data_IF_505123571130
#
_entry.id   IF_505123571130
#
_cell.length_a   1.000
_cell.length_b   1.000
_cell.length_c   1.000
_cell.angle_alpha   90.00
_cell.angle_beta   90.00
_cell.angle_gamma   90.00
#
_symmetry.space_group_name_H-M   'P 1'
#
loop_
_entity.id
_entity.type
_entity.pdbx_description
1 polymer ?
#
# COMPACT_ATOMS: atom_id res chain seq x y z
N UNK A 1 28.17 16.35 19.13
CA UNK A 1 27.27 15.38 19.27
C UNK A 1 26.20 15.73 17.92
N UNK A 2 25.79 14.74 17.66
CA UNK A 2 25.41 14.97 15.97
C UNK A 2 23.57 15.04 16.45
N UNK A 3 23.10 16.25 15.99
CA UNK A 3 21.51 16.12 16.23
C UNK A 3 21.03 15.58 15.65
N UNK A 4 20.30 14.52 15.57
CA UNK A 4 19.19 13.91 15.07
C UNK A 4 17.44 14.31 14.64
N UNK A 5 17.16 14.28 13.64
CA UNK A 5 16.07 15.31 13.29
C UNK A 5 15.06 14.60 12.55
N UNK A 6 14.86 13.16 12.94
CA UNK A 6 13.69 12.05 12.83
C UNK A 6 12.54 12.69 12.53
N UNK A 7 12.00 13.09 13.30
CA UNK A 7 10.70 13.44 13.47
C UNK A 7 10.34 14.74 12.36
N UNK A 8 11.38 15.56 12.49
CA UNK A 8 10.97 16.96 11.32
C UNK A 8 11.26 16.65 9.89
N UNK A 9 12.18 15.63 9.81
CA UNK A 9 12.28 15.52 8.66
C UNK A 9 11.35 13.92 8.02
N UNK A 10 10.31 13.49 8.89
CA UNK A 10 9.42 12.72 8.83
C UNK A 10 8.49 13.81 8.56
N UNK A 11 7.99 14.12 9.40
CA UNK A 11 6.50 15.07 9.19
C UNK A 11 7.10 16.32 7.75
N UNK A 12 7.99 16.75 7.55
CA UNK A 12 8.84 17.16 6.45
C UNK A 12 8.06 16.29 4.56
N UNK A 13 8.71 15.60 5.06
CA UNK A 13 8.40 14.12 4.38
C UNK A 13 6.84 14.05 3.91
N UNK A 14 5.83 13.87 4.81
CA UNK A 14 4.22 14.14 5.19
C UNK A 14 3.89 14.81 4.30
N UNK A 15 4.17 16.21 4.87
CA UNK A 15 3.77 17.54 4.05
C UNK A 15 4.29 17.96 2.78
N UNK A 16 5.48 16.91 2.01
CA UNK A 16 5.93 17.63 0.67
C UNK A 16 6.60 19.00 0.70
N UNK A 17 7.09 18.81 1.68
CA UNK A 17 7.85 20.22 2.26
C UNK A 17 8.79 19.99 1.59
N UNK A 18 9.49 21.41 1.00
CA UNK A 18 11.13 20.92 0.70
C UNK A 18 12.42 21.11 1.30
N UNK A 19 13.03 20.79 1.03
CA UNK A 19 14.44 21.09 2.74
C UNK A 19 14.76 22.19 3.07
N UNK A 20 14.59 22.77 1.57
CA UNK A 20 15.31 24.74 2.24
C UNK A 20 14.00 24.98 2.91
N UNK A 21 12.56 24.80 2.83
CA UNK A 21 11.71 25.49 3.63
C UNK A 21 11.79 24.72 4.92
N UNK A 22 11.99 23.42 5.41
CA UNK A 22 12.20 23.27 6.64
C UNK A 22 13.59 23.24 7.20
N UNK A 23 14.82 23.82 6.73
CA UNK A 23 15.38 24.34 7.14
C UNK A 23 15.37 25.55 7.62
N UNK A 24 14.62 26.68 6.88
CA UNK A 24 14.85 28.12 7.36
C UNK A 24 13.81 27.55 8.20
N UNK A 25 12.75 27.04 8.40
CA UNK A 25 11.70 26.83 9.49
C UNK A 25 12.20 26.38 11.05
N UNK A 26 12.94 25.29 10.62
CA UNK A 26 13.80 24.85 11.78
C UNK A 26 14.92 25.50 12.86
N UNK A 27 15.58 26.31 11.55
CA UNK A 27 17.01 27.27 12.31
C UNK A 27 15.97 28.30 13.11
N UNK A 28 14.66 28.97 11.93
CA UNK A 28 13.90 30.09 12.69
C UNK A 28 13.75 29.95 14.11
N UNK A 29 13.24 28.89 14.45
CA UNK A 29 12.61 27.88 15.65
C UNK A 29 13.64 27.80 16.77
N UNK A 30 14.68 27.48 15.91
CA UNK A 30 15.80 27.16 16.96
C UNK A 30 16.16 28.46 17.70
N UNK A 31 16.32 30.07 16.41
CA UNK A 31 16.63 30.58 16.89
C UNK A 31 15.97 31.61 17.70
N UNK A 32 14.86 31.89 17.69
CA UNK A 32 13.48 32.10 18.40
C UNK A 32 13.64 31.42 19.89
N UNK A 33 13.74 30.27 19.98
CA UNK A 33 14.30 29.49 21.62
C UNK A 33 15.63 29.86 21.73
N UNK A 34 16.03 30.53 21.14
CA UNK A 34 17.90 31.10 21.76
C UNK A 34 18.71 30.26 21.78
N UNK A 35 18.57 28.85 21.14
CA UNK A 35 19.57 27.69 21.30
C UNK A 35 20.74 28.35 20.20
N UNK A 36 19.98 29.27 18.79
CA UNK A 36 20.89 29.54 17.86
C UNK A 36 20.89 30.83 18.24
N UNK A 37 22.33 32.15 17.80
CA UNK A 37 22.24 33.37 18.10
C UNK A 37 23.41 33.72 16.40
N UNK A 38 23.50 35.21 16.66
CA UNK A 38 24.77 35.36 15.76
C UNK A 38 26.01 35.20 16.15
N UNK A 39 26.08 35.13 17.28
CA UNK A 39 27.14 34.81 17.82
C UNK A 39 27.80 32.72 18.09
N UNK A 40 26.61 32.13 18.09
CA UNK A 40 26.92 30.71 18.46
C UNK A 40 25.67 30.17 17.02
N UNK A 41 26.11 29.89 16.14
CA UNK A 41 25.98 29.00 14.69
C UNK A 41 26.25 27.47 15.28
N UNK A 42 26.52 27.19 15.98
CA UNK A 42 27.28 25.66 16.36
C UNK A 42 25.87 24.87 16.02
N UNK A 43 24.39 25.35 15.99
CA UNK A 43 23.67 24.22 16.00
C UNK A 43 22.75 24.48 14.88
N UNK A 44 23.01 25.25 14.08
CA UNK A 44 22.06 25.77 12.49
C UNK A 44 21.75 24.35 12.05
N UNK A 45 20.89 24.45 11.45
CA UNK A 45 20.34 23.23 10.29
C UNK A 45 21.04 23.51 9.29
N UNK A 46 21.16 22.74 8.78
CA UNK A 46 21.46 22.73 7.00
C UNK A 46 20.77 21.95 6.49
N UNK A 47 20.42 22.22 5.02
CA UNK A 47 19.83 21.67 4.40
C UNK A 47 20.03 20.33 3.71
N UNK A 48 21.31 19.88 3.87
CA UNK A 48 22.10 18.62 3.87
C UNK A 48 22.15 17.66 5.27
N UNK A 49 21.39 18.08 6.38
CA UNK A 49 21.35 17.45 7.21
C UNK A 49 19.80 17.01 6.78
N UNK A 50 18.94 18.14 6.86
CA UNK A 50 17.36 17.25 6.52
C UNK A 50 17.45 16.27 5.19
N UNK A 51 17.80 16.79 4.19
CA UNK A 51 18.01 15.77 3.17
C UNK A 51 18.31 14.09 3.48
N UNK A 52 19.18 14.09 4.33
CA UNK A 52 19.95 12.93 4.89
C UNK A 52 19.60 11.97 5.56
N UNK A 53 18.93 12.70 6.21
CA UNK A 53 17.60 12.29 7.66
C UNK A 53 16.28 11.62 6.59
N UNK A 54 15.66 12.64 6.06
CA UNK A 54 14.81 12.11 4.90
C UNK A 54 15.17 10.85 3.90
N UNK A 55 16.26 11.08 3.78
CA UNK A 55 16.60 9.74 2.94
C UNK A 55 16.76 8.57 4.15
N UNK A 56 17.59 8.69 5.09
CA UNK A 56 17.50 7.39 5.78
C UNK A 56 15.89 6.86 6.19
N UNK A 57 15.20 7.92 6.67
CA UNK A 57 13.66 7.86 6.95
C UNK A 57 12.98 6.81 5.96
N UNK A 58 13.18 7.30 4.36
CA UNK A 58 12.72 7.01 3.45
C UNK A 58 13.42 5.41 2.98
N UNK A 59 14.43 4.81 3.15
CA UNK A 59 14.77 4.04 2.88
C UNK A 59 14.63 2.83 4.28
N UNK A 60 14.15 3.12 5.63
CA UNK A 60 13.65 2.36 6.43
C UNK A 60 12.33 2.18 5.95
N UNK A 61 11.49 2.97 6.02
CA UNK A 61 9.85 2.52 5.65
C UNK A 61 10.27 1.66 4.46
N UNK A 62 11.48 2.14 3.32
CA UNK A 62 11.03 1.33 1.90
C UNK A 62 11.53 -0.22 2.42
N UNK A 63 12.45 -0.79 3.54
CA UNK A 63 12.85 -1.69 3.86
C UNK A 63 11.31 -2.25 5.04
N UNK A 64 11.13 -1.74 5.54
CA UNK A 64 9.85 -2.21 6.10
C UNK A 64 8.50 -2.21 5.17
N UNK A 65 8.65 -1.60 3.79
CA UNK A 65 7.31 -2.01 3.01
C UNK A 65 7.87 -2.95 2.75
N UNK A 66 9.27 -3.65 1.73
CA UNK A 66 9.46 -4.82 1.83
C UNK A 66 9.35 -6.49 2.50
N UNK A 67 9.29 -6.02 3.43
CA UNK A 67 9.38 -6.86 4.67
C UNK A 67 8.02 -7.78 4.95
N UNK A 68 7.04 -6.62 4.51
CA UNK A 68 5.97 -6.88 4.73
C UNK A 68 5.25 -7.95 3.43
N UNK A 69 5.31 -9.23 3.71
CA UNK A 69 4.68 -10.14 2.88
C UNK A 69 3.58 -11.04 2.89
N UNK A 70 3.05 -10.84 4.34
CA UNK A 70 1.20 -11.50 4.68
C UNK A 70 0.24 -9.89 3.88
N UNK A 71 0.09 -10.63 2.93
CA UNK A 71 -1.50 -10.13 2.83
C UNK A 71 -2.77 -10.94 3.29
N UNK A 72 -3.37 -10.58 4.17
CA UNK A 72 -4.98 -11.04 4.28
C UNK A 72 -6.29 -10.93 3.49
N UNK A 73 -6.13 -9.85 2.72
CA UNK A 73 -7.43 -9.03 2.03
C UNK A 73 -6.52 -8.37 0.68
N UNK A 74 -7.00 -8.64 -0.74
CA UNK A 74 -6.43 -7.65 -1.65
C UNK A 74 -7.29 -6.75 -1.97
N UNK A 75 -7.54 -5.83 -2.37
CA UNK A 75 -8.94 -4.71 -3.48
C UNK A 75 -8.35 -4.48 -4.45
N UNK A 76 -8.88 -4.33 -5.52
CA UNK A 76 -8.18 -4.31 -6.62
C UNK A 76 -9.61 -3.12 -7.25
N UNK A 77 -9.02 -1.99 -8.23
CA UNK A 77 -9.78 -1.34 -9.29
C UNK A 77 -9.02 -1.05 -10.70
N UNK A 78 -9.97 -1.19 -11.51
CA UNK A 78 -9.96 -0.69 -12.73
C UNK A 78 -10.36 0.22 -13.68
N UNK A 79 -8.99 0.92 -14.70
CA UNK A 79 -9.15 2.14 -15.61
C UNK A 79 -8.86 1.14 -16.88
N UNK A 80 -10.18 1.79 -17.67
CA UNK A 80 -9.63 1.29 -18.96
C UNK A 80 -9.32 2.86 -19.54
N UNK A 81 -8.07 2.63 -20.46
CA UNK A 81 -7.17 4.47 -20.67
C UNK A 81 -7.45 4.26 -22.58
N UNK A 82 -8.00 5.58 -22.72
CA UNK A 82 -8.03 5.05 -24.48
C UNK A 82 -7.05 6.11 -24.78
N UNK A 83 -6.33 5.59 -25.93
CA UNK A 83 -5.20 6.30 -26.16
C UNK A 83 -5.16 6.19 -27.90
N UNK A 84 -4.84 7.90 -28.67
CA UNK A 84 -5.25 7.92 -30.05
C UNK A 84 -3.91 7.75 -30.42
N UNK A 85 -3.60 7.29 -31.20
CA UNK A 85 -2.83 6.77 -32.51
C UNK A 85 -2.81 7.01 -33.62
N UNK A 86 -1.72 7.34 -34.16
CA UNK A 86 -1.87 7.35 -35.87
C UNK A 86 -1.23 6.25 -36.50
N UNK A 87 -1.90 5.51 -37.58
CA UNK A 87 -1.21 4.54 -38.31
C UNK A 87 -1.79 4.79 -39.55
N UNK A 88 -0.01 4.62 -40.56
CA UNK A 88 0.43 4.63 -41.73
C UNK A 88 0.02 3.57 -42.45
N UNK A 89 -1.19 3.46 -42.96
CA UNK A 89 -1.47 2.38 -44.23
C UNK A 89 -1.06 2.72 -45.58
N UNK A 90 -0.20 2.21 -46.37
CA UNK A 90 0.39 3.17 -47.48
C UNK A 90 0.07 4.46 -47.60
N UNK A 91 -0.51 5.18 -48.13
CA UNK A 91 -0.16 6.61 -48.24
C UNK A 91 -0.60 7.54 -47.22
N UNK A 92 -1.84 6.97 -46.23
CA UNK A 92 -2.89 7.85 -45.92
C UNK A 92 -2.37 7.33 -44.51
N UNK A 93 -2.96 8.49 -43.15
CA UNK A 93 -3.19 8.31 -41.74
C UNK A 93 -4.21 8.15 -41.64
N UNK A 94 -4.40 6.93 -40.83
CA UNK A 94 -6.09 6.55 -39.94
C UNK A 94 -5.44 6.81 -38.51
N UNK A 95 -6.22 7.20 -38.04
CA UNK A 95 -6.61 7.37 -36.45
C UNK A 95 -7.13 6.14 -36.12
N UNK A 96 -6.82 5.71 -35.25
CA UNK A 96 -6.86 4.17 -33.99
C UNK A 96 -6.87 4.66 -33.27
N UNK A 97 -7.54 4.02 -32.31
CA UNK A 97 -7.85 4.00 -30.45
C UNK A 97 -7.76 3.14 -29.99
N UNK A 98 -6.41 2.62 -29.17
CA UNK A 98 -6.05 1.68 -28.41
C UNK A 98 -6.71 1.75 -27.25
N UNK A 99 -7.15 0.61 -26.84
CA UNK A 99 -7.73 1.00 -25.38
C UNK A 99 -7.10 -0.15 -24.15
N UNK A 100 -6.25 0.67 -23.54
CA UNK A 100 -5.61 0.18 -22.51
C UNK A 100 -6.09 -0.03 -21.24
N UNK A 101 -5.40 -1.20 -20.09
CA UNK A 101 -6.31 -1.71 -19.11
C UNK A 101 -5.40 -1.24 -18.00
N UNK A 102 -5.41 -0.31 -16.98
CA UNK A 102 -4.83 -0.51 -15.71
C UNK A 102 -5.50 -0.66 -14.85
N UNK A 103 -5.13 -1.58 -14.18
CA UNK A 103 -5.50 -2.11 -12.37
C UNK A 103 -4.27 -1.30 -11.38
N UNK A 104 -4.96 -1.12 -10.68
CA UNK A 104 -4.45 -0.65 -9.21
C UNK A 104 -4.48 -1.96 -8.27
N UNK A 105 -3.81 -2.09 -7.19
CA UNK A 105 -3.93 -3.21 -6.44
C UNK A 105 -3.58 -2.76 -4.76
N UNK A 106 -4.10 -3.22 -4.04
CA UNK A 106 -3.88 -2.34 -2.92
C UNK A 106 -4.52 -3.62 -1.45
N UNK A 107 -4.04 -3.69 -0.37
CA UNK A 107 -3.76 -4.98 0.58
C UNK A 107 -4.40 -4.12 1.47
N UNK A 108 -5.33 -4.84 2.15
CA UNK A 108 -6.41 -4.77 3.14
C UNK A 108 -6.13 -5.72 4.55
N UNK A 109 -5.70 -5.22 5.82
CA UNK A 109 -5.96 -3.70 6.69
C UNK A 109 -4.87 -3.07 6.31
N UNK A 110 -5.46 -1.93 6.00
CA UNK A 110 -4.47 -0.49 5.82
C UNK A 110 -4.76 0.19 4.78
N UNK A 111 -5.17 -0.30 3.39
CA UNK A 111 -5.32 0.74 2.45
C UNK A 111 -3.61 0.58 1.93
N UNK A 112 -2.99 -0.58 2.09
CA UNK A 112 -1.50 0.24 1.48
C UNK A 112 -0.80 -0.34 -0.13
N UNK A 113 -0.69 0.50 -0.85
CA UNK A 113 -0.76 0.47 -2.09
C UNK A 113 0.48 -1.09 -2.27
N UNK A 114 -0.22 -1.96 -3.05
CA UNK A 114 0.60 -2.79 -3.65
C UNK A 114 1.24 -2.69 -4.97
N UNK A 115 0.58 -1.97 -6.03
CA UNK A 115 1.17 -2.02 -7.49
C UNK A 115 -0.04 -2.13 -8.30
N UNK A 116 0.63 -1.51 -9.81
CA UNK A 116 -0.16 -1.35 -10.36
C UNK A 116 0.16 -2.40 -11.97
N UNK A 117 -0.75 -3.44 -12.38
CA UNK A 117 -0.45 -4.23 -13.75
C UNK A 117 -1.87 -3.63 -14.90
N UNK A 118 -0.85 -3.80 -15.79
CA UNK A 118 -1.42 -3.53 -17.22
C UNK A 118 -1.99 -4.86 -17.68
N UNK A 119 -2.59 -5.58 -17.75
CA UNK A 119 -2.94 -6.62 -18.33
C UNK A 119 -3.35 -6.70 -19.65
N UNK A 120 -2.64 -7.76 -20.39
CA UNK A 120 -2.94 -7.96 -21.84
C UNK A 120 -3.95 -7.92 -22.53
N UNK A 121 -5.02 -7.98 -21.53
CA UNK A 121 -6.70 -7.87 -22.25
C UNK A 121 -7.52 -7.84 -21.10
N UNK A 122 -8.68 -6.74 -21.10
CA UNK A 122 -9.48 -6.92 -20.49
C UNK A 122 -10.51 -7.62 -20.17
N UNK A 123 -10.24 -9.05 -19.79
CA UNK A 123 -11.17 -10.06 -19.38
C UNK A 123 -10.99 -10.06 -18.32
N UNK A 124 -12.04 -10.63 -17.52
CA UNK A 124 -11.76 -11.08 -16.26
C UNK A 124 -10.42 -12.26 -15.74
N UNK A 125 -10.52 -13.25 -16.75
CA UNK A 125 -9.29 -14.02 -16.34
C UNK A 125 -8.17 -13.30 -16.63
N UNK A 126 -7.85 -12.64 -17.60
CA UNK A 126 -6.61 -12.06 -18.06
C UNK A 126 -6.40 -10.89 -16.98
N UNK A 127 -7.30 -10.32 -16.14
CA UNK A 127 -7.00 -9.36 -15.43
C UNK A 127 -6.53 -10.16 -13.53
N UNK A 128 -7.49 -11.05 -13.66
CA UNK A 128 -6.65 -12.32 -12.36
C UNK A 128 -5.28 -12.95 -12.64
N UNK A 129 -5.23 -13.65 -13.92
CA UNK A 129 -3.77 -14.09 -14.29
C UNK A 129 -2.31 -12.58 -14.00
N UNK A 130 -2.81 -11.31 -14.06
CA UNK A 130 -2.02 -10.31 -14.46
C UNK A 130 -1.48 -10.29 -12.80
N UNK A 131 -3.04 -9.80 -11.63
CA UNK A 131 -2.55 -9.17 -10.76
C UNK A 131 -2.11 -10.79 -9.61
N UNK A 132 -2.41 -12.16 -10.03
CA UNK A 132 -1.60 -13.16 -9.70
C UNK A 132 0.15 -12.96 -9.61
N UNK A 133 0.18 -13.10 -11.39
CA UNK A 133 1.69 -12.78 -11.54
C UNK A 133 2.82 -11.33 -10.43
N UNK A 134 2.05 -10.44 -10.40
CA UNK A 134 2.07 -9.89 -10.03
C UNK A 134 2.53 -9.47 -8.37
N UNK A 135 1.98 -10.50 -7.40
CA UNK A 135 1.79 -10.43 -6.26
C UNK A 135 2.75 -11.66 -5.88
N UNK A 136 3.04 -12.75 -6.64
CA UNK A 136 3.89 -13.78 -6.87
C UNK A 136 5.21 -13.14 -7.24
N UNK A 137 5.32 -11.92 -8.22
CA UNK A 137 6.34 -11.30 -8.65
C UNK A 137 7.39 -10.17 -7.10
N UNK A 138 6.73 -9.70 -6.14
CA UNK A 138 6.50 -9.24 -5.43
C UNK A 138 7.29 -10.36 -3.85
N UNK A 139 6.71 -11.33 -4.12
CA UNK A 139 6.46 -12.72 -3.06
C UNK A 139 6.07 -12.77 -2.24
N UNK A 140 4.38 -11.87 -2.05
CA UNK A 140 3.77 -12.24 -1.23
C UNK A 140 2.97 -13.68 -0.89
N UNK A 141 2.52 -14.03 0.28
CA UNK A 141 2.30 -15.84 0.45
C UNK A 141 0.51 -15.23 -0.06
N UNK A 142 0.79 -15.83 -1.27
CA UNK A 142 -0.48 -15.91 -1.74
C UNK A 142 -2.15 -16.81 -1.05
N UNK A 143 -1.34 -17.77 -0.02
CA UNK A 143 -1.70 -18.81 0.96
C UNK A 143 -2.58 -18.11 2.00
N UNK A 144 -2.14 -16.89 1.95
CA UNK A 144 -2.86 -16.36 3.35
C UNK A 144 -3.93 -15.23 2.73
N UNK A 145 -4.19 -15.00 1.73
CA UNK A 145 -4.74 -13.85 1.23
C UNK A 145 -6.70 -14.88 1.36
N UNK A 146 -7.29 -14.14 2.36
CA UNK A 146 -8.67 -14.43 2.65
C UNK A 146 -9.70 -13.82 1.74
N UNK A 147 -9.81 -12.94 1.55
CA UNK A 147 -10.48 -11.97 0.84
C UNK A 147 -9.87 -11.37 -0.33
N UNK A 148 -10.83 -10.55 -1.56
CA UNK A 148 -10.81 -10.49 -2.72
C UNK A 148 -11.99 -9.06 -2.76
N UNK A 149 -11.58 -8.07 -2.80
CA UNK A 149 -12.82 -7.41 -2.79
C UNK A 149 -12.53 -6.25 -4.54
N UNK A 150 -13.95 -5.94 -5.28
CA UNK A 150 -13.52 -4.91 -6.36
C UNK A 150 -14.87 -4.34 -6.31
N UNK A 151 -15.13 -3.37 -7.51
CA UNK A 151 -16.49 -3.09 -8.23
C UNK A 151 -17.08 -3.50 -8.68
N UNK A 152 -18.66 -3.86 -8.54
CA UNK A 152 -19.31 -4.50 -9.22
C UNK A 152 -19.46 -4.68 -10.37
N UNK A 153 -18.87 -5.46 -11.75
CA UNK A 153 -18.86 -4.73 -12.19
C UNK A 153 -18.91 -6.32 -13.32
N UNK A 154 -20.03 -6.76 -14.58
CA UNK A 154 -20.04 -7.97 -14.86
C UNK A 154 -18.40 -8.76 -15.04
N UNK A 155 -16.91 -7.65 -15.48
CA UNK A 155 -15.93 -8.55 -15.67
C UNK A 155 -15.31 -9.15 -14.53
N UNK A 156 -15.63 -8.23 -13.52
CA UNK A 156 -15.31 -8.55 -12.00
C UNK A 156 -16.02 -9.49 -11.21
N UNK A 157 -17.17 -10.04 -11.21
CA UNK A 157 -18.32 -10.46 -10.87
C UNK A 157 -18.58 -11.65 -11.49
N UNK A 158 -18.18 -11.72 -12.55
CA UNK A 158 -19.11 -12.84 -13.42
C UNK A 158 -18.76 -14.16 -13.00
N UNK A 159 -20.08 -14.98 -13.35
CA UNK A 159 -19.51 -16.32 -12.70
C UNK A 159 -19.03 -17.32 -13.48
N UNK A 160 -18.71 -17.13 -14.65
CA UNK A 160 -17.57 -18.16 -15.05
C UNK A 160 -16.26 -17.61 -15.76
N UNK A 161 -16.24 -16.43 -15.30
CA UNK A 161 -14.48 -15.30 -16.61
C UNK A 161 -14.34 -14.43 -15.73
N UNK A 162 -15.16 -14.27 -14.79
CA UNK A 162 -15.47 -13.04 -13.63
C UNK A 162 -14.26 -13.36 -13.03
N UNK A 163 -13.18 -12.01 -12.81
CA UNK A 163 -11.85 -11.66 -11.80
C UNK A 163 -11.98 -12.71 -10.47
N UNK A 164 -13.31 -12.33 -9.85
CA UNK A 164 -13.41 -12.87 -8.72
C UNK A 164 -13.24 -14.74 -8.60
N UNK A 165 -14.49 -15.11 -9.57
CA UNK A 165 -14.22 -16.34 -9.85
C UNK A 165 -13.18 -17.50 -10.45
N UNK A 166 -12.04 -16.62 -11.16
CA UNK A 166 -10.99 -16.99 -11.60
C UNK A 166 -9.94 -17.07 -10.27
N UNK A 167 -10.00 -15.84 -9.20
CA UNK A 167 -8.69 -15.80 -7.93
C UNK A 167 -9.48 -17.49 -6.99
N UNK A 168 -10.90 -17.20 -7.15
CA UNK A 168 -11.54 -18.34 -6.15
C UNK A 168 -11.03 -19.70 -6.35
N UNK A 169 -11.12 -19.78 -7.82
CA UNK A 169 -10.25 -21.43 -8.27
C UNK A 169 -9.29 -21.57 -8.38
N UNK A 170 -8.25 -20.77 -8.15
CA UNK A 170 -6.60 -20.79 -8.36
C UNK A 170 -6.19 -20.83 -6.70
N UNK A 171 -7.53 -20.24 -5.29
CA UNK A 171 -7.04 -20.21 -4.24
C UNK A 171 -7.91 -21.50 -3.56
N UNK A 172 -8.81 -22.12 -4.42
CA UNK A 172 -10.18 -22.80 -3.37
C UNK A 172 -8.99 -24.38 -2.94
N UNK A 173 -7.64 -24.64 -3.15
CA UNK A 173 -7.26 -25.79 -2.67
C UNK A 173 -6.80 -25.00 -1.00
N UNK A 174 -7.55 -24.35 -0.43
CA UNK A 174 -7.41 -23.44 1.07
C UNK A 174 -8.02 -22.97 1.72
N UNK A 175 -9.79 -23.60 0.72
CA UNK A 175 -10.84 -22.87 1.90
C UNK A 175 -11.14 -21.95 2.32
N UNK A 176 -11.41 -20.81 1.56
CA UNK A 176 -11.49 -19.57 1.99
C UNK A 176 -13.17 -18.75 1.45
N UNK A 177 -13.27 -17.75 2.30
CA UNK A 177 -14.67 -17.30 2.45
C UNK A 177 -14.44 -16.01 1.69
N UNK A 178 -14.61 -15.84 0.24
CA UNK A 178 -14.83 -14.73 -0.70
C UNK A 178 -16.22 -13.90 -0.26
N UNK A 179 -15.78 -12.57 0.41
CA UNK A 179 -16.55 -11.76 0.68
C UNK A 179 -16.72 -10.50 -0.34
N UNK A 180 -17.89 -10.35 -0.68
CA UNK A 180 -18.60 -9.45 -1.56
C UNK A 180 -18.43 -8.11 -1.45
N UNK A 181 -17.88 -7.27 -1.50
CA UNK A 181 -17.88 -5.65 -1.20
C UNK A 181 -18.55 -5.03 -2.55
N UNK A 182 -19.35 -5.58 -2.88
CA UNK A 182 -20.25 -4.44 -3.43
C UNK A 182 -20.32 -2.94 -2.70
N UNK A 183 -19.41 -1.92 -3.44
CA UNK A 183 -19.45 -0.64 -3.24
C UNK A 183 -21.16 0.15 -3.55
N UNK A 184 -21.81 -0.28 -2.61
CA UNK A 184 -23.09 0.34 -2.31
C UNK A 184 -22.68 1.08 -0.69
N UNK A 185 -22.58 2.42 -0.53
CA UNK A 185 -21.61 3.29 0.27
C UNK A 185 -22.03 3.03 1.92
N UNK A 186 -22.51 2.23 2.48
CA UNK A 186 -22.78 1.28 3.63
C UNK A 186 -21.96 0.16 4.39
N UNK A 187 -21.24 -0.43 3.45
CA UNK A 187 -20.67 -1.94 4.17
C UNK A 187 -18.86 -1.37 4.54
N UNK A 188 -18.61 -0.43 3.79
CA UNK A 188 -17.38 -0.27 3.94
C UNK A 188 -17.20 -0.40 5.29
N UNK A 189 -17.91 0.12 6.74
CA UNK A 189 -17.42 0.72 8.06
C UNK A 189 -17.59 -0.58 8.60
N UNK A 190 -18.38 -1.98 8.27
CA UNK A 190 -18.31 -3.08 8.22
C UNK A 190 -17.07 -4.24 8.11
N UNK A 191 -16.56 -3.47 7.31
CA UNK A 191 -15.42 -4.49 6.85
C UNK A 191 -14.36 -4.58 8.17
N UNK A 192 -14.04 -2.76 7.88
CA UNK A 192 -12.90 -1.81 8.74
C UNK A 192 -13.25 -2.80 10.40
N UNK A 193 -14.57 -2.66 10.99
CA UNK A 193 -14.94 -3.25 12.35
C UNK A 193 -14.76 -4.86 12.28
N UNK A 194 -15.23 -5.76 11.30
CA UNK A 194 -14.69 -6.93 11.17
C UNK A 194 -13.70 -7.19 11.05
N UNK A 195 -12.92 -6.78 10.54
CA UNK A 195 -11.00 -6.50 10.33
C UNK A 195 -10.50 -6.38 11.74
N UNK A 196 -10.60 -5.44 12.53
CA UNK A 196 -10.51 -4.61 13.98
C UNK A 196 -10.73 -5.80 14.60
N UNK A 197 -12.15 -6.04 14.41
CA UNK A 197 -12.48 -7.30 15.57
C UNK A 197 -11.88 -8.76 15.96
N UNK A 198 -11.12 -9.38 14.32
CA UNK A 198 -10.33 -10.38 14.45
C UNK A 198 -8.97 -10.09 14.77
N UNK A 199 -8.26 -8.27 14.78
CA UNK A 199 -7.30 -8.35 14.82
C UNK A 199 -6.89 -7.92 16.63
N UNK A 200 -8.07 -7.67 17.37
CA UNK A 200 -8.65 -7.42 18.60
C UNK A 200 -8.50 -8.55 19.50
N UNK A 201 -9.06 -9.93 18.52
CA UNK A 201 -9.35 -11.15 18.93
C UNK A 201 -8.03 -12.18 19.29
N UNK A 202 -6.78 -11.70 17.94
CA UNK A 202 -5.79 -12.20 17.74
C UNK A 202 -4.97 -11.60 19.42
N UNK A 203 -4.82 -9.89 19.33
CA UNK A 203 -4.24 -9.18 20.75
C UNK A 203 -4.39 -9.92 21.84
N UNK A 204 -6.05 -10.51 22.16
CA UNK A 204 -6.24 -10.96 23.30
C UNK A 204 -5.49 -12.46 23.41
N UNK A 205 -5.67 -12.67 22.69
CA UNK A 205 -5.16 -14.64 22.54
C UNK A 205 -3.67 -14.48 22.62
N UNK A 206 -2.79 -13.65 22.47
CA UNK A 206 -1.45 -13.82 22.45
C UNK A 206 -0.64 -12.66 24.08
N UNK A 207 -1.74 -12.13 24.35
CA UNK A 207 -1.50 -11.04 25.85
C UNK A 207 -2.24 -12.75 26.75
N UNK A 208 -3.16 -13.02 26.49
CA UNK A 208 -3.63 -14.58 27.09
C UNK A 208 -2.47 -15.51 27.22
N UNK A 209 -1.56 -15.91 26.06
CA UNK A 209 -0.54 -17.05 26.58
C UNK A 209 0.91 -16.31 26.65
N UNK A 210 0.81 -14.98 27.06
CA UNK A 210 1.82 -14.94 27.41
C UNK A 210 1.82 -14.48 28.80
N UNK A 211 0.79 -14.40 29.48
CA UNK A 211 0.77 -13.86 30.76
C UNK A 211 0.37 -15.46 31.25
N UNK A 212 -0.08 -16.33 31.02
CA UNK A 212 0.06 -18.49 30.65
C UNK A 212 1.44 -18.50 30.93
N UNK A 213 1.86 -18.33 30.62
CA UNK A 213 3.33 -18.43 30.14
C UNK A 213 4.64 -17.66 31.16
N UNK A 214 4.17 -16.98 31.55
CA UNK A 214 4.70 -15.93 33.23
C UNK A 214 4.22 -16.42 33.80
N UNK A 215 2.63 -17.17 34.13
CA UNK A 215 2.20 -17.87 35.05
C UNK A 215 2.93 -18.98 35.84
N UNK A 216 3.34 -19.47 34.54
CA UNK A 216 3.84 -20.99 34.12
C UNK A 216 5.42 -20.70 34.87
N UNK A 217 6.44 -19.61 34.26
CA UNK A 217 7.68 -19.59 34.95
C UNK A 217 7.55 -18.74 36.43
N UNK A 218 6.70 -18.42 37.07
CA UNK A 218 6.37 -18.18 38.43
C UNK A 218 6.44 -19.20 39.20
N UNK A 219 5.97 -20.79 38.79
CA UNK A 219 5.59 -21.48 39.55
C UNK A 219 6.79 -22.62 39.98
N UNK A 220 8.16 -22.28 38.99
CA UNK A 220 8.83 -23.28 39.45
C UNK A 220 10.04 -22.39 39.45
#
# INVERSE_FOLDING_TARGET
>A
MRSTLTTTSLMSDRFRVSDRATTAIATGVLHDLGIICDENMAKVIDRNKIRREKEKIRKVITEEDNQMKEVNAIYFDGRKDKTITQEKIGSKMYRRTIKEEHVSVISEPGGKYIGHVTPKNGTGNGIADSIWEHLESKGFDMSAVEAVGCYGTATNTGWRNGVIHKIELDIRCNGLYVCYILMSCHIGIYLNTWMELQQGQLHSVVQSENNSLAVRNFLL
#
